data_IF_406866111229
#
_entry.id   IF_406866111229
#
_cell.length_a   1.000
_cell.length_b   1.000
_cell.length_c   1.000
_cell.angle_alpha   90.00
_cell.angle_beta   90.00
_cell.angle_gamma   90.00
#
_symmetry.space_group_name_H-M   'P 1'
#
loop_
_entity.id
_entity.type
_entity.pdbx_description
1 polymer ?
#
# COMPACT_ATOMS: atom_id res chain seq x y z
N UNK A 1 -1.31 -7.48 11.88
CA UNK A 1 -1.13 -6.19 12.19
C UNK A 1 -0.86 -6.18 14.15
N UNK A 2 0.57 -5.36 14.43
CA UNK A 2 0.71 -5.47 15.54
C UNK A 2 1.14 -4.24 15.95
N UNK A 3 0.88 -3.83 17.52
CA UNK A 3 1.37 -2.55 17.96
C UNK A 3 2.75 -3.41 18.79
N UNK A 4 4.09 -2.90 18.41
CA UNK A 4 5.37 -3.16 19.03
C UNK A 4 5.55 -2.03 19.90
N UNK A 5 5.67 -2.51 21.22
CA UNK A 5 6.01 -1.67 22.62
C UNK A 5 7.24 -2.03 22.81
N UNK A 6 7.91 -1.06 22.61
CA UNK A 6 9.48 -1.39 23.98
C UNK A 6 9.11 -0.50 24.88
N UNK A 7 9.88 -0.64 26.29
CA UNK A 7 9.27 -0.43 27.44
C UNK A 7 9.60 1.47 27.86
N UNK A 8 10.80 1.48 27.00
CA UNK A 8 11.30 2.72 27.16
C UNK A 8 11.08 3.76 25.59
N UNK A 9 9.96 3.62 24.69
CA UNK A 9 10.02 4.44 23.38
C UNK A 9 8.60 3.84 22.77
N UNK A 10 8.09 5.30 21.95
CA UNK A 10 6.95 5.47 21.64
C UNK A 10 6.66 4.06 21.07
N UNK A 11 4.92 4.11 21.05
CA UNK A 11 4.05 2.59 20.44
C UNK A 11 4.35 2.92 18.96
N UNK A 12 4.96 1.61 18.32
CA UNK A 12 5.28 1.61 16.58
C UNK A 12 3.93 0.48 16.04
N UNK A 13 3.57 1.16 15.33
CA UNK A 13 2.09 0.60 14.88
C UNK A 13 2.43 -0.15 13.38
N UNK A 14 2.08 -1.52 13.67
CA UNK A 14 2.99 -2.24 12.47
C UNK A 14 1.85 -3.06 11.57
N UNK A 15 1.73 -2.86 10.73
CA UNK A 15 0.56 -3.33 9.48
C UNK A 15 1.42 -3.48 7.96
N UNK A 16 0.64 -4.65 7.50
CA UNK A 16 1.16 -4.85 6.25
C UNK A 16 0.16 -4.78 5.18
N UNK A 17 0.59 -3.99 4.10
CA UNK A 17 -0.36 -4.45 2.81
C UNK A 17 0.24 -4.86 1.51
N UNK A 18 -0.96 -5.39 0.51
CA UNK A 18 -0.44 -6.51 -0.48
C UNK A 18 -1.36 -5.73 -1.56
N UNK A 19 -0.93 -6.02 -2.63
CA UNK A 19 -1.16 -5.78 -3.67
C UNK A 19 -0.77 -6.42 -4.86
N UNK A 20 -1.31 -7.26 -5.63
CA UNK A 20 -0.29 -8.00 -6.64
C UNK A 20 0.26 -9.23 -6.06
N UNK A 21 2.03 -9.31 -6.59
CA UNK A 21 3.14 -9.62 -6.02
C UNK A 21 3.33 -8.24 -5.24
N UNK A 22 3.09 -6.91 -5.42
CA UNK A 22 3.41 -6.38 -3.94
C UNK A 22 3.63 -6.65 -2.44
N UNK A 23 4.28 -6.46 -1.86
CA UNK A 23 4.17 -6.71 -0.46
C UNK A 23 4.49 -5.16 0.21
N UNK A 24 3.91 -4.46 1.11
CA UNK A 24 4.60 -3.25 1.84
C UNK A 24 4.55 -3.72 3.68
N UNK A 25 5.72 -3.56 3.97
CA UNK A 25 6.17 -3.72 5.83
C UNK A 25 5.52 -1.95 6.04
N UNK A 26 4.88 -1.52 6.44
CA UNK A 26 4.36 -0.21 7.02
C UNK A 26 4.64 0.00 8.72
N UNK A 27 5.78 0.07 9.06
CA UNK A 27 5.36 1.12 10.38
C UNK A 27 5.99 2.25 10.86
N UNK A 28 4.61 2.62 11.10
CA UNK A 28 3.86 3.97 11.50
C UNK A 28 4.10 4.32 13.40
N UNK A 29 4.63 5.32 13.82
CA UNK A 29 5.32 5.94 14.89
C UNK A 29 5.06 7.39 15.39
N UNK A 30 4.69 8.09 16.13
CA UNK A 30 4.14 9.35 16.61
C UNK A 30 5.53 10.52 15.83
N UNK A 31 5.67 11.24 15.69
CA UNK A 31 6.84 12.03 14.62
C UNK A 31 6.20 13.25 14.07
N UNK A 32 7.14 13.94 13.43
CA UNK A 32 6.86 15.11 12.45
C UNK A 32 6.26 14.76 10.91
N UNK A 33 6.05 13.65 10.57
CA UNK A 33 5.40 14.14 9.08
C UNK A 33 5.97 12.99 8.31
N UNK A 34 7.42 12.45 8.65
CA UNK A 34 8.63 12.26 7.86
C UNK A 34 8.19 10.76 6.93
N UNK A 35 8.17 10.70 5.70
CA UNK A 35 7.76 9.15 5.22
C UNK A 35 8.89 8.90 4.26
N UNK A 36 9.13 7.52 4.46
CA UNK A 36 10.13 6.93 3.97
C UNK A 36 9.87 5.84 3.38
N UNK A 37 10.65 5.21 1.55
CA UNK A 37 10.11 3.84 1.43
C UNK A 37 11.10 3.18 1.15
N UNK A 38 11.81 2.34 1.09
CA UNK A 38 12.98 1.62 1.32
C UNK A 38 14.09 2.18 1.96
N UNK A 39 13.92 3.23 2.66
CA UNK A 39 15.38 4.31 3.03
C UNK A 39 15.37 5.62 2.14
N UNK A 40 14.60 5.72 0.92
CA UNK A 40 14.83 6.53 0.35
C UNK A 40 13.34 7.94 0.45
N UNK A 41 13.56 8.93 0.23
CA UNK A 41 11.87 9.52 0.04
C UNK A 41 11.00 9.07 -1.04
N UNK A 42 10.18 9.66 -0.78
CA UNK A 42 8.72 8.94 -1.97
C UNK A 42 9.16 9.48 -2.92
N UNK A 43 9.48 11.00 -3.26
CA UNK A 43 9.36 11.76 -4.58
C UNK A 43 10.42 10.74 -5.25
N UNK A 44 11.66 10.59 -4.68
CA UNK A 44 12.98 9.94 -5.69
C UNK A 44 12.41 8.08 -5.95
N UNK A 45 11.54 7.75 -4.86
CA UNK A 45 11.16 6.41 -4.98
C UNK A 45 10.06 6.13 -6.10
N UNK A 46 9.03 7.21 -6.32
CA UNK A 46 7.91 7.33 -7.20
C UNK A 46 8.29 7.76 -8.20
N UNK A 47 8.69 7.92 -9.25
CA UNK A 47 8.35 8.74 -10.68
C UNK A 47 7.25 9.04 -11.01
N UNK A 48 6.14 9.39 -10.62
CA UNK A 48 5.09 9.58 -10.70
C UNK A 48 4.25 10.31 -9.50
N UNK A 49 3.71 11.57 -9.77
CA UNK A 49 3.39 12.72 -8.48
C UNK A 49 2.34 12.15 -8.44
N UNK A 50 1.30 11.64 -9.11
CA UNK A 50 -0.35 10.97 -8.66
C UNK A 50 -0.22 9.62 -7.87
N UNK A 51 1.23 9.05 -7.84
CA UNK A 51 1.55 7.89 -6.76
C UNK A 51 1.24 8.43 -5.35
N UNK A 52 2.23 9.64 -5.56
CA UNK A 52 2.66 10.45 -4.10
C UNK A 52 1.21 11.13 -3.50
N UNK A 53 0.21 11.21 -4.46
CA UNK A 53 -0.99 11.90 -3.56
C UNK A 53 -1.82 10.91 -2.94
N UNK A 54 -1.91 9.77 -3.63
CA UNK A 54 -2.43 8.56 -3.65
C UNK A 54 -1.80 7.99 -2.34
N UNK A 55 -0.75 7.96 -2.29
CA UNK A 55 0.19 7.07 -0.81
C UNK A 55 -0.67 8.07 0.25
N UNK A 56 -0.29 9.32 0.40
CA UNK A 56 -0.52 10.19 1.43
C UNK A 56 -2.03 10.21 1.75
N UNK A 57 -3.17 9.65 0.49
CA UNK A 57 -4.87 9.76 1.07
C UNK A 57 -5.09 9.47 2.15
N UNK A 58 -4.88 8.33 2.71
CA UNK A 58 -5.40 8.00 4.28
C UNK A 58 -5.05 8.89 5.50
N UNK A 59 -3.84 9.43 5.39
CA UNK A 59 -3.66 10.52 6.16
C UNK A 59 -4.14 11.77 6.29
N UNK A 60 -4.42 12.26 5.26
CA UNK A 60 -5.14 13.69 5.16
C UNK A 60 -6.81 13.30 4.95
N UNK A 61 -7.27 12.07 4.32
CA UNK A 61 -9.12 11.88 4.97
C UNK A 61 -8.73 11.46 6.55
N UNK A 62 -8.03 11.11 7.29
CA UNK A 62 -7.93 11.11 8.96
C UNK A 62 -7.92 12.50 9.63
N UNK A 63 -7.24 13.54 9.21
CA UNK A 63 -6.79 14.30 9.52
C UNK A 63 -5.23 14.48 10.51
N UNK A 64 -4.39 13.37 9.76
CA UNK A 64 -3.29 13.11 10.46
C UNK A 64 -2.19 13.71 9.98
N UNK A 65 -1.80 14.16 9.19
CA UNK A 65 -1.14 14.50 8.08
C UNK A 65 -0.05 15.71 9.17
N UNK A 66 1.07 15.07 8.92
CA UNK A 66 2.25 15.47 9.71
C UNK A 66 2.82 15.10 11.41
N UNK A 67 1.70 13.97 11.77
CA UNK A 67 1.71 13.97 12.93
C UNK A 67 2.11 12.31 13.12
N UNK A 68 2.67 11.88 12.13
CA UNK A 68 3.29 10.41 12.46
C UNK A 68 4.79 10.06 11.44
N UNK A 69 5.47 9.45 11.83
CA UNK A 69 6.38 9.29 10.51
C UNK A 69 6.57 7.57 10.34
N UNK A 70 6.56 7.65 8.95
CA UNK A 70 5.90 6.64 8.23
C UNK A 70 6.98 5.91 7.84
N UNK A 71 7.55 4.53 7.90
CA UNK A 71 8.61 3.83 7.65
C UNK A 71 8.15 2.84 6.63
N UNK A 72 8.35 2.01 5.38
CA UNK A 72 7.89 1.58 4.58
C UNK A 72 9.02 0.72 3.63
N UNK A 73 8.84 -0.61 3.96
CA UNK A 73 9.61 -1.31 2.99
C UNK A 73 8.58 -2.20 2.41
N UNK A 74 9.14 -1.64 1.03
CA UNK A 74 8.04 -2.64 -0.21
C UNK A 74 9.08 -2.99 -1.36
N UNK A 75 8.93 -4.70 -1.33
CA UNK A 75 9.34 -5.51 -2.77
C UNK A 75 8.36 -6.18 -3.30
N UNK A 76 8.69 -6.53 -4.54
CA UNK A 76 8.11 -7.30 -5.44
C UNK A 76 6.93 -5.83 -6.24
N UNK A 77 6.28 -6.45 -7.17
CA UNK A 77 5.52 -5.48 -8.36
C UNK A 77 6.18 -4.56 -9.22
N UNK A 78 5.38 -3.68 -9.55
CA UNK A 78 5.57 -2.59 -10.16
C UNK A 78 5.09 -1.18 -9.07
N UNK A 79 5.74 -0.41 -9.33
CA UNK A 79 5.48 1.04 -8.72
C UNK A 79 4.17 0.91 -8.51
N UNK A 80 2.73 1.05 -8.88
CA UNK A 80 1.75 1.45 -8.97
C UNK A 80 1.14 -0.12 -8.09
N UNK A 81 1.62 -0.82 -8.13
CA UNK A 81 1.04 -2.31 -7.21
C UNK A 81 1.66 -1.75 -5.80
N UNK A 82 2.77 -1.57 -5.79
CA UNK A 82 4.00 -0.76 -4.52
C UNK A 82 3.21 0.07 -3.96
N UNK A 83 2.72 1.12 -4.77
CA UNK A 83 1.95 1.83 -3.70
C UNK A 83 1.02 1.80 -3.37
N UNK A 84 -0.11 1.13 -3.62
CA UNK A 84 -1.65 0.76 -3.50
C UNK A 84 -0.95 -0.20 -2.40
N UNK A 85 -0.56 -0.99 -2.30
CA UNK A 85 0.52 -2.10 -1.08
C UNK A 85 0.70 -1.15 -0.11
N UNK A 86 1.62 0.09 -0.18
CA UNK A 86 1.59 1.06 1.17
C UNK A 86 0.64 2.09 1.46
N UNK A 87 0.04 2.31 0.66
CA UNK A 87 -1.51 3.24 1.42
C UNK A 87 -2.26 2.25 1.58
N UNK A 88 -1.88 1.03 1.55
CA UNK A 88 -3.15 -0.29 2.30
C UNK A 88 -2.71 -0.43 3.58
N UNK A 89 -1.29 -0.52 3.49
CA UNK A 89 -0.50 -0.50 4.68
C UNK A 89 -0.64 0.27 5.54
N UNK A 90 -0.54 1.81 5.34
CA UNK A 90 -0.95 2.82 6.10
C UNK A 90 -2.03 2.83 6.41
N UNK A 91 -3.42 2.99 5.97
CA UNK A 91 -4.83 2.52 6.39
C UNK A 91 -4.91 1.45 7.35
N UNK A 92 -4.35 0.21 6.97
CA UNK A 92 -4.43 -0.57 8.55
C UNK A 92 -3.71 -0.27 9.94
N UNK A 93 -2.27 0.39 9.32
CA UNK A 93 -1.47 0.83 10.67
C UNK A 93 -2.62 2.10 11.25
N UNK A 94 -3.41 2.75 10.42
CA UNK A 94 -3.99 3.98 11.69
C UNK A 94 -5.44 3.22 11.91
N UNK A 95 -5.54 2.27 11.52
CA UNK A 95 -6.76 1.48 12.29
C UNK A 95 -6.59 1.20 13.63
N UNK A 96 -5.20 1.03 13.66
CA UNK A 96 -4.43 0.48 15.08
C UNK A 96 -4.21 1.54 16.16
N UNK A 97 -4.31 2.87 15.60
CA UNK A 97 -4.10 4.19 16.16
C UNK A 97 -4.89 4.55 16.85
N UNK A 98 -6.44 4.63 16.05
CA UNK A 98 -7.64 4.83 16.48
C UNK A 98 -8.95 3.87 15.91
N UNK A 99 -9.47 3.14 16.38
CA UNK A 99 -10.82 2.41 15.75
C UNK A 99 -11.42 3.56 14.79
N UNK A 100 -12.36 4.43 15.48
CA UNK A 100 -12.74 5.40 14.40
C UNK A 100 -12.48 5.55 12.86
N UNK A 101 -11.11 6.13 12.75
CA UNK A 101 -10.83 6.04 11.35
C UNK A 101 -10.93 4.72 10.46
N UNK A 102 -11.25 3.87 11.04
CA UNK A 102 -11.83 2.28 10.34
C UNK A 102 -13.11 2.87 9.71
N UNK A 103 -13.61 3.55 9.83
CA UNK A 103 -15.67 4.06 9.53
C UNK A 103 -14.81 5.14 7.85
N UNK A 104 -14.42 6.19 8.40
CA UNK A 104 -13.98 6.52 7.16
C UNK A 104 -13.47 5.91 5.68
N UNK A 105 -11.94 5.10 6.65
CA UNK A 105 -11.09 4.53 5.36
C UNK A 105 -11.79 3.94 4.64
N UNK A 106 -12.68 2.83 5.22
CA UNK A 106 -13.56 1.69 4.78
C UNK A 106 -14.70 2.56 3.87
N UNK A 107 -15.10 3.40 4.16
CA UNK A 107 -16.08 4.61 2.86
C UNK A 107 -15.28 4.94 1.29
N UNK A 108 -14.20 5.32 2.08
CA UNK A 108 -13.25 5.67 0.33
C UNK A 108 -12.73 4.28 0.41
N UNK A 109 -12.87 3.12 0.37
CA UNK A 109 -12.49 1.99 -0.19
C UNK A 109 -11.01 2.11 0.07
N UNK A 110 -10.01 2.36 1.02
CA UNK A 110 -8.86 1.90 1.46
C UNK A 110 -8.05 1.18 2.11
N UNK A 111 -9.72 0.25 2.66
CA UNK A 111 -9.15 -0.96 3.62
C UNK A 111 -9.68 -2.02 2.78
N UNK A 112 -10.40 -2.13 1.89
CA UNK A 112 -10.41 -3.41 0.84
C UNK A 112 -9.51 -3.66 -0.04
N UNK A 113 -9.03 -5.29 0.33
CA UNK A 113 -8.19 -5.93 -0.33
C UNK A 113 -8.48 -6.40 -1.68
N UNK A 114 -7.38 -5.91 -2.85
CA UNK A 114 -8.34 -5.76 -4.31
C UNK A 114 -7.29 -7.32 -4.44
N UNK A 115 -8.29 -8.25 -5.12
CA UNK A 115 -7.55 -9.63 -5.44
C UNK A 115 -6.87 -9.40 -6.51
N UNK A 116 -7.41 -8.96 -7.61
CA UNK A 116 -7.22 -9.18 -8.77
C UNK A 116 -5.87 -9.32 -9.21
N UNK A 117 -5.33 -10.07 -9.97
CA UNK A 117 -3.74 -10.93 -10.21
C UNK A 117 -3.85 -10.99 -11.94
N UNK A 118 -2.54 -10.58 -12.45
CA UNK A 118 -2.78 -11.05 -13.81
C UNK A 118 -2.89 -12.47 -14.24
N UNK A 119 -4.14 -12.71 -14.93
CA UNK A 119 -4.41 -14.40 -15.66
C UNK A 119 -3.43 -15.21 -16.16
N UNK A 120 -3.72 -16.25 -15.43
CA UNK A 120 -2.94 -17.41 -15.87
C UNK A 120 -3.08 -17.78 -17.70
N UNK A 121 -1.86 -17.77 -18.11
CA UNK A 121 -2.02 -18.22 -19.21
C UNK A 121 -2.72 -19.64 -19.80
N UNK A 122 -3.46 -19.87 -20.56
CA UNK A 122 -3.75 -21.28 -20.97
C UNK A 122 -3.62 -21.53 -21.97
N UNK A 123 -3.22 -23.40 -22.06
CA UNK A 123 -3.14 -24.27 -22.85
C UNK A 123 -4.18 -23.86 -24.45
N UNK A 124 -3.72 -24.03 -25.60
CA UNK A 124 -4.48 -23.50 -26.78
C UNK A 124 -4.96 -22.28 -26.87
N UNK A 125 -4.35 -21.19 -26.04
CA UNK A 125 -3.97 -19.98 -26.50
C UNK A 125 -2.83 -18.99 -26.09
N UNK A 126 -2.70 -18.11 -26.82
CA UNK A 126 -1.90 -17.36 -27.21
C UNK A 126 -1.10 -16.48 -25.81
N UNK A 127 -2.47 -15.97 -25.30
CA UNK A 127 -2.74 -15.46 -23.57
C UNK A 127 -3.24 -15.85 -22.72
N UNK A 128 -3.92 -15.32 -21.73
CA UNK A 128 -4.61 -15.84 -21.27
C UNK A 128 -6.23 -16.37 -21.85
N UNK A 129 -6.65 -15.09 -22.62
CA UNK A 129 -8.12 -15.35 -23.31
C UNK A 129 -7.71 -14.96 -25.02
N UNK A 130 -6.29 -14.72 -25.08
CA UNK A 130 -6.42 -14.27 -27.23
C UNK A 130 -6.40 -16.12 -27.94
N UNK A 131 -7.09 -16.21 -28.50
CA UNK A 131 -7.21 -17.32 -29.75
C UNK A 131 -6.14 -17.24 -30.31
N UNK A 132 -5.67 -18.23 -31.22
CA UNK A 132 -4.76 -18.19 -32.33
C UNK A 132 -6.01 -17.64 -33.06
N UNK A 133 -5.20 -16.91 -34.44
CA UNK A 133 -5.85 -16.53 -35.68
C UNK A 133 -6.20 -18.06 -36.27
N UNK A 134 -7.59 -18.86 -37.44
CA UNK A 134 -7.11 -19.50 -38.44
C UNK A 134 -6.89 -18.20 -39.26
N UNK A 135 -5.89 -19.25 -40.09
CA UNK A 135 -5.33 -18.81 -41.39
C UNK A 135 -7.12 -20.01 -42.26
N UNK A 136 -7.93 -18.83 -43.30
CA UNK A 136 -8.56 -19.27 -44.29
C UNK A 136 -7.79 -20.01 -45.66
N UNK A 137 -7.95 -21.16 -45.93
CA UNK A 137 -7.65 -21.60 -46.70
C UNK A 137 -8.73 -22.77 -47.46
#
# INVERSE_FOLDING_TARGET
>A
MKVITNKDQAPVYYATGRRKSAVARTFVKTGSGKITINGENPEKYFPNKYLLIDLKRPLDLTGMTGRFDINITVNGGGYSAQENAARFGISRALTLVNADFRKVLKANGLITVDSRVVERKKYGLHKARKAPQFSKR
#
